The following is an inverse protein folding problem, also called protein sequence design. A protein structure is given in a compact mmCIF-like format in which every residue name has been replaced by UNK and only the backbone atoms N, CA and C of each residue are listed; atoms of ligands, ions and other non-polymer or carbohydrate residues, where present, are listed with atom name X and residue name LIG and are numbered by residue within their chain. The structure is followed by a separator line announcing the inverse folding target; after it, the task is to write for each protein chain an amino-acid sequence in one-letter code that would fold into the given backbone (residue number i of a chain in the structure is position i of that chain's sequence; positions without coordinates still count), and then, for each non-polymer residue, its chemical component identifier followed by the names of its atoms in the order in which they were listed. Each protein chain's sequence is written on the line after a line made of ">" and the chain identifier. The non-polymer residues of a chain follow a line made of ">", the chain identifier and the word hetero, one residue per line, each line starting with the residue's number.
data_IF_782661157536
#
_entry.id   IF_782661157536
#
_cell.length_a   1.000
_cell.length_b   1.000
_cell.length_c   1.000
_cell.angle_alpha   90.00
_cell.angle_beta   90.00
_cell.angle_gamma   90.00
#
_symmetry.space_group_name_H-M   'P 1'
#
loop_
_entity.id
_entity.type
_entity.pdbx_description
1 polymer ?
#
# COMPACT_ATOMS: atom_id res chain seq x y z
N UNK A 1 0.85 5.81 11.01
CA UNK A 1 -0.24 6.40 9.93
C UNK A 1 -1.25 5.78 9.83
N UNK A 2 -2.30 6.50 9.07
CA UNK A 2 -3.89 6.23 8.77
C UNK A 2 -3.65 5.12 7.33
N UNK A 3 -3.80 3.88 7.10
CA UNK A 3 -3.94 3.28 6.12
C UNK A 3 -4.25 3.87 4.77
N UNK A 4 -5.21 5.12 4.88
CA UNK A 4 -6.09 5.50 4.15
C UNK A 4 -5.14 6.87 3.86
N UNK A 5 -4.27 6.97 4.28
CA UNK A 5 -3.79 8.42 4.05
C UNK A 5 -2.57 8.09 3.23
N UNK A 6 -1.74 6.64 4.21
CA UNK A 6 -0.67 5.75 3.07
C UNK A 6 -0.90 5.58 1.94
N UNK A 7 -2.05 5.11 1.76
CA UNK A 7 -2.52 4.91 0.32
C UNK A 7 -2.54 5.65 -0.59
N UNK A 8 -2.92 6.74 -0.25
CA UNK A 8 -2.84 8.40 -1.13
C UNK A 8 -1.67 8.62 -1.33
N UNK A 9 -0.51 8.60 -0.20
CA UNK A 9 0.91 8.56 -0.45
C UNK A 9 1.46 8.00 -1.20
N UNK A 10 1.40 6.92 -1.36
CA UNK A 10 1.69 5.75 -2.00
C UNK A 10 1.50 6.20 -3.61
N UNK A 11 -0.05 6.50 -4.07
CA UNK A 11 -0.51 7.11 -5.44
C UNK A 11 0.33 7.84 -5.76
N UNK A 12 0.39 9.31 -4.72
CA UNK A 12 1.21 10.00 -5.45
C UNK A 12 3.01 9.85 -5.91
N UNK A 13 3.51 8.74 -5.02
CA UNK A 13 5.05 8.38 -5.43
C UNK A 13 4.99 7.62 -6.31
N UNK A 14 4.21 6.42 -7.03
CA UNK A 14 4.11 6.12 -7.97
C UNK A 14 4.07 6.94 -9.00
N UNK A 15 3.47 7.59 -9.06
CA UNK A 15 3.06 9.37 -10.03
C UNK A 15 4.68 9.94 -10.31
N UNK A 16 5.68 10.50 -9.17
CA UNK A 16 6.21 10.48 -9.05
C UNK A 16 7.79 9.87 -9.53
N UNK A 17 7.93 8.95 -9.04
CA UNK A 17 8.76 7.61 -9.40
C UNK A 17 8.41 7.28 -10.51
N UNK A 18 7.35 6.95 -11.11
CA UNK A 18 7.11 6.12 -12.64
C UNK A 18 6.94 4.79 -12.46
N UNK A 19 6.70 4.56 -11.21
CA UNK A 19 7.01 2.61 -10.69
C UNK A 19 5.75 2.57 -9.82
N UNK A 20 5.52 1.23 -9.89
CA UNK A 20 4.40 0.83 -8.71
C UNK A 20 4.97 0.35 -7.21
N UNK A 21 4.01 0.70 -6.48
CA UNK A 21 4.47 0.77 -5.26
C UNK A 21 3.45 -0.04 -4.16
N UNK A 22 3.92 -0.64 -3.23
CA UNK A 22 3.61 -1.79 -2.22
C UNK A 22 3.27 -0.78 -0.55
N UNK A 23 1.52 -0.92 -0.45
CA UNK A 23 1.97 -0.55 0.71
C UNK A 23 1.03 -2.13 1.85
N UNK A 24 1.97 -1.73 2.84
CA UNK A 24 1.35 -3.09 3.76
C UNK A 24 2.74 -2.85 5.23
N UNK A 25 2.14 -3.86 6.52
CA UNK A 25 2.83 -3.53 7.25
C UNK A 25 3.80 -4.74 7.63
N UNK A 26 5.09 -3.95 8.00
CA UNK A 26 6.25 -5.33 8.38
C UNK A 26 6.04 -5.83 9.46
N UNK A 27 5.08 -6.14 10.64
CA UNK A 27 4.76 -6.81 10.96
C UNK A 27 4.84 -5.67 12.61
N UNK A 28 5.39 -4.56 12.84
CA UNK A 28 5.56 -3.42 14.01
C UNK A 28 3.97 -2.82 14.17
N UNK A 29 3.06 -2.64 12.91
CA UNK A 29 1.73 -2.45 13.51
C UNK A 29 1.86 -1.11 12.53
N UNK A 30 2.85 -0.90 11.88
CA UNK A 30 2.95 0.31 11.16
C UNK A 30 3.15 0.17 9.45
N UNK A 31 1.91 1.11 9.09
CA UNK A 31 1.80 0.92 7.48
C UNK A 31 3.51 1.54 6.61
N UNK A 32 4.24 0.76 5.88
CA UNK A 32 5.22 1.20 4.84
C UNK A 32 4.59 1.48 3.37
N UNK A 33 5.24 1.93 2.77
CA UNK A 33 5.46 2.18 1.18
C UNK A 33 6.78 1.61 0.91
N UNK A 34 7.11 1.19 -0.23
CA UNK A 34 8.21 0.82 -0.70
C UNK A 34 8.02 0.54 -2.38
N UNK A 35 8.86 0.84 -3.19
CA UNK A 35 8.57 0.74 -4.73
C UNK A 35 8.43 -1.29 -4.92
N UNK A 36 7.53 -1.83 -5.96
CA UNK A 36 7.38 -2.66 -6.03
C UNK A 36 8.45 -3.96 -6.42
N UNK A 37 9.70 -3.34 -7.23
CA UNK A 37 10.69 -3.79 -7.27
C UNK A 37 11.64 -4.07 -6.27
N UNK A 38 11.28 -3.55 -4.96
CA UNK A 38 12.22 -3.96 -3.64
C UNK A 38 11.72 -5.02 -3.62
N UNK A 39 12.50 -6.28 -3.11
CA UNK A 39 12.71 -7.47 -2.65
C UNK A 39 12.31 -7.48 -1.23
N UNK A 40 12.42 -6.50 -0.80
CA UNK A 40 11.51 -6.09 0.65
C UNK A 40 9.77 -5.80 0.62
N UNK A 41 9.53 -5.84 -0.12
CA UNK A 41 8.17 -5.45 -0.42
C UNK A 41 7.05 -6.76 -0.46
N UNK A 42 7.48 -7.78 -0.82
CA UNK A 42 7.15 -9.46 -0.42
C UNK A 42 6.83 -10.22 1.14
N UNK A 43 7.72 -9.32 1.90
CA UNK A 43 7.80 -9.33 3.20
C UNK A 43 6.33 -8.53 3.98
N UNK A 44 6.06 -7.96 3.76
CA UNK A 44 4.55 -7.03 4.11
C UNK A 44 3.66 -7.62 4.23
N UNK A 45 2.61 -7.33 5.31
CA UNK A 45 1.58 -8.39 5.49
C UNK A 45 0.38 -7.45 5.96
N UNK A 46 -0.71 -7.11 5.41
CA UNK A 46 -1.30 -7.39 3.82
C UNK A 46 -0.14 -6.38 2.93
N UNK A 47 0.13 -7.15 1.93
CA UNK A 47 0.53 -5.74 1.08
C UNK A 47 -0.37 -5.62 0.06
N UNK A 48 -0.93 -4.04 -0.48
CA UNK A 48 -1.51 -3.76 -1.39
C UNK A 48 -0.76 -3.23 -2.12
N UNK A 49 -1.26 -3.59 -3.79
CA UNK A 49 -0.17 -3.02 -4.73
C UNK A 49 -1.16 -1.39 -5.58
N UNK A 50 -0.20 -0.75 -5.36
CA UNK A 50 -0.46 0.84 -5.72
C UNK A 50 -0.08 0.99 -6.80
N UNK A 51 -0.51 1.97 -8.20
CA UNK A 51 -0.39 2.38 -9.02
C UNK A 51 -0.64 4.06 -9.28
N UNK A 52 -0.82 4.60 -10.22
CA UNK A 52 -0.42 6.27 -10.35
C UNK A 52 -2.32 6.25 -10.40
N UNK A 53 -2.84 5.54 -10.13
CA UNK A 53 -4.52 5.45 -10.52
C UNK A 53 -4.66 5.19 -9.11
N UNK A 54 -4.19 4.37 -7.85
CA UNK A 54 -4.96 4.22 -6.78
C UNK A 54 -4.46 2.81 -6.65
N UNK A 55 -5.53 1.78 -5.73
CA UNK A 55 -5.25 0.30 -6.01
C UNK A 55 -5.20 0.03 -6.96
N UNK A 56 -4.56 -0.99 -7.34
CA UNK A 56 -3.95 -1.41 -8.82
C UNK A 56 -5.09 -2.61 -8.88
N UNK A 57 -5.39 -3.52 -7.74
CA UNK A 57 -6.20 -4.56 -7.91
C UNK A 57 -7.75 -4.49 -7.11
N UNK A 58 -8.96 -5.26 -8.06
CA UNK A 58 -9.86 -4.73 -7.19
C UNK A 58 -10.13 -5.86 -5.70
N UNK A 59 -9.51 -6.77 -5.31
CA UNK A 59 -9.69 -8.21 -4.06
C UNK A 59 -8.43 -7.25 -3.07
N UNK A 60 -7.42 -6.02 -3.62
CA UNK A 60 -7.11 -4.71 -2.71
C UNK A 60 -8.05 -4.26 -2.01
N UNK A 61 -9.07 -3.60 -3.06
CA UNK A 61 -9.87 -2.88 -2.76
C UNK A 61 -10.63 -3.16 -1.58
N UNK A 62 -10.95 -4.33 -0.97
CA UNK A 62 -11.70 -5.09 -0.53
C UNK A 62 -11.18 -5.14 0.91
N UNK A 63 -10.12 -5.60 0.71
CA UNK A 63 -9.01 -5.95 1.69
C UNK A 63 -8.70 -4.53 2.69
N UNK A 64 -8.48 -3.19 1.77
CA UNK A 64 -8.19 -1.97 1.96
C UNK A 64 -9.32 -1.92 3.30
N UNK A 65 -10.60 -1.74 2.32
CA UNK A 65 -11.77 -1.05 3.36
C UNK A 65 -11.93 -2.22 4.02
N UNK A 66 -11.73 -3.22 4.36
CA UNK A 66 -11.81 -4.21 5.57
C UNK A 66 -11.15 -3.45 6.95
N UNK A 67 -9.45 -3.49 6.72
CA UNK A 67 -8.87 -2.70 7.35
C UNK A 67 -8.76 -1.22 7.96
N UNK A 68 -9.38 -0.51 6.85
CA UNK A 68 -9.95 0.78 7.11
C UNK A 68 -10.98 0.65 8.65
N UNK A 69 -11.78 -0.60 8.16
CA UNK A 69 -13.06 -0.23 9.29
C UNK A 69 -12.51 -0.95 10.49
N UNK A 70 -11.47 -1.87 10.72
CA UNK A 70 -10.91 -2.36 11.83
C UNK A 70 -10.18 -1.00 12.18
N UNK A 71 -9.96 0.12 12.28
CA UNK A 71 -9.60 0.91 12.40
C UNK A 71 -7.90 1.08 12.56
N UNK A 72 -7.04 0.13 11.55
CA UNK A 72 -6.12 -0.12 11.00
C UNK A 72 -5.61 0.83 9.92
#
# INVERSE_FOLDING_TARGET
>A
MDLKATLKRAANLSRENDCDMVVGDDGTGEWIIMPLDDPRSDSLAPGIIVDKGGIRYPEDIDTANNLMRQGR
#
